data_IF_130948380680
#
_entry.id   IF_130948380680
#
_cell.length_a   1.000
_cell.length_b   1.000
_cell.length_c   1.000
_cell.angle_alpha   90.00
_cell.angle_beta   90.00
_cell.angle_gamma   90.00
#
_symmetry.space_group_name_H-M   'P 1'
#
loop_
_entity.id
_entity.type
_entity.pdbx_description
1 polymer ?
#
# COMPACT_ATOMS: atom_id res chain seq x y z
N UNK A 1 13.38 -20.82 25.45
CA UNK A 1 13.08 -19.12 25.73
C UNK A 1 14.36 -17.91 25.40
N UNK A 2 15.11 -18.57 24.86
CA UNK A 2 16.25 -17.99 24.20
C UNK A 2 15.57 -17.49 22.18
N UNK A 3 14.76 -18.14 21.54
CA UNK A 3 13.93 -17.55 20.51
C UNK A 3 12.72 -17.23 20.41
N UNK A 4 12.51 -16.98 21.36
CA UNK A 4 11.08 -15.86 21.94
C UNK A 4 11.20 -14.09 22.02
N UNK A 5 12.63 -13.87 22.55
CA UNK A 5 13.41 -12.72 22.82
C UNK A 5 13.35 -12.47 21.47
N UNK A 6 14.55 -13.00 20.32
CA UNK A 6 14.81 -13.02 18.87
C UNK A 6 13.56 -12.48 18.34
N UNK A 7 12.25 -13.45 18.10
CA UNK A 7 11.33 -13.06 17.37
C UNK A 7 10.40 -11.88 17.81
N UNK A 8 10.30 -11.44 18.90
CA UNK A 8 9.88 -9.96 19.77
C UNK A 8 10.66 -8.91 18.94
N UNK A 9 11.87 -8.96 19.11
CA UNK A 9 12.87 -7.56 19.02
C UNK A 9 12.28 -7.79 17.75
N UNK A 10 12.35 -8.81 16.61
CA UNK A 10 12.08 -8.81 15.26
C UNK A 10 10.72 -7.74 14.69
N UNK A 11 9.98 -8.64 15.29
CA UNK A 11 8.44 -8.18 15.47
C UNK A 11 8.38 -5.94 15.48
N UNK A 12 9.16 -5.77 16.18
CA UNK A 12 9.14 -4.22 16.88
C UNK A 12 10.13 -3.57 16.08
N UNK A 13 10.74 -4.13 15.39
CA UNK A 13 11.49 -3.03 14.34
C UNK A 13 10.94 -3.25 13.02
N UNK A 14 10.04 -4.14 12.30
CA UNK A 14 9.33 -3.74 11.44
C UNK A 14 8.29 -2.72 11.48
N UNK A 15 7.13 -2.97 12.71
CA UNK A 15 6.34 -1.92 13.40
C UNK A 15 7.24 -0.53 12.93
N UNK A 16 8.19 -0.34 13.41
CA UNK A 16 8.65 0.85 13.63
C UNK A 16 9.42 1.77 11.99
N UNK A 17 9.12 0.88 11.05
CA UNK A 17 9.60 1.72 9.73
C UNK A 17 8.45 2.03 9.19
N UNK A 18 6.82 1.34 9.82
CA UNK A 18 4.94 1.68 9.01
C UNK A 18 5.40 2.67 9.68
N UNK A 19 5.45 3.31 11.11
CA UNK A 19 4.81 4.22 12.05
C UNK A 19 5.85 5.62 11.60
N UNK A 20 7.48 5.03 10.99
CA UNK A 20 8.16 6.48 10.90
C UNK A 20 7.37 6.71 8.91
N UNK A 21 7.24 6.04 8.49
CA UNK A 21 6.83 6.47 7.06
C UNK A 21 5.30 7.38 7.30
N UNK A 22 4.74 6.84 8.52
CA UNK A 22 2.84 7.47 8.58
C UNK A 22 3.29 8.83 8.94
N UNK A 23 4.27 8.80 9.73
CA UNK A 23 4.58 10.28 10.70
C UNK A 23 5.25 11.06 9.49
N UNK A 24 6.28 10.99 7.92
CA UNK A 24 6.66 11.62 7.11
C UNK A 24 5.39 11.79 6.77
N UNK A 25 4.41 11.37 6.17
CA UNK A 25 3.07 11.48 5.53
C UNK A 25 2.42 12.59 6.20
N UNK A 26 2.29 12.52 7.87
CA UNK A 26 1.33 13.71 8.53
C UNK A 26 2.45 14.46 8.23
N UNK A 27 3.43 14.59 8.28
CA UNK A 27 4.12 16.16 8.76
C UNK A 27 4.25 16.89 7.42
N UNK A 28 4.52 16.11 6.29
CA UNK A 28 3.71 16.52 5.15
C UNK A 28 2.91 17.79 4.84
N UNK A 29 1.91 17.23 5.11
CA UNK A 29 0.43 17.57 4.93
C UNK A 29 0.60 19.22 5.80
N UNK A 30 1.57 19.49 6.77
CA UNK A 30 1.67 20.93 7.65
C UNK A 30 2.83 21.35 6.62
N UNK A 31 4.02 21.36 6.48
CA UNK A 31 4.84 21.72 6.02
C UNK A 31 5.41 21.79 4.74
N UNK A 32 4.30 20.90 3.76
CA UNK A 32 4.44 21.44 2.22
C UNK A 32 2.90 22.90 2.27
N UNK A 33 2.37 23.18 2.87
CA UNK A 33 1.52 24.30 2.83
C UNK A 33 2.21 25.36 2.78
N UNK A 34 2.02 26.53 1.77
CA UNK A 34 2.87 27.46 1.73
C UNK A 34 4.19 27.26 0.19
N UNK A 35 4.89 26.06 0.01
CA UNK A 35 5.42 26.03 -0.96
C UNK A 35 4.79 26.20 -2.25
N UNK A 36 5.72 26.88 -3.10
CA UNK A 36 5.48 27.40 -3.98
C UNK A 36 5.54 26.17 -5.28
N UNK A 37 4.86 26.62 -6.77
CA UNK A 37 4.79 25.40 -7.45
C UNK A 37 6.38 24.97 -7.89
N UNK A 38 7.07 25.87 -7.93
CA UNK A 38 8.29 25.25 -8.42
C UNK A 38 8.89 24.89 -7.29
N UNK A 39 8.76 24.84 -6.14
CA UNK A 39 9.29 24.18 -5.04
C UNK A 39 8.35 22.59 -5.17
N UNK A 40 7.42 22.86 -5.31
CA UNK A 40 6.59 21.24 -5.59
C UNK A 40 7.26 20.65 -6.64
N UNK A 41 7.32 21.17 -7.70
CA UNK A 41 7.97 20.56 -8.97
C UNK A 41 9.85 20.06 -8.14
N UNK A 42 10.29 20.68 -7.93
CA UNK A 42 11.65 20.37 -7.15
C UNK A 42 11.62 19.03 -6.80
N UNK A 43 10.62 19.01 -5.31
CA UNK A 43 11.27 17.85 -4.58
C UNK A 43 9.88 16.65 -4.79
N UNK A 44 8.51 16.99 -5.28
CA UNK A 44 7.83 15.98 -5.98
C UNK A 44 7.89 15.38 -7.68
N UNK A 45 8.65 15.96 -8.45
CA UNK A 45 8.69 16.08 -9.98
C UNK A 45 7.10 16.71 -10.61
N UNK A 46 7.17 16.38 -11.80
CA UNK A 46 5.88 16.42 -12.16
C UNK A 46 4.88 15.41 -12.10
N UNK A 47 3.47 16.23 -11.84
CA UNK A 47 2.31 15.70 -11.29
C UNK A 47 2.01 14.24 -12.61
N UNK A 48 1.12 13.58 -12.28
CA UNK A 48 0.47 12.55 -13.57
C UNK A 48 -0.74 12.98 -13.87
N UNK A 49 -1.54 14.19 -13.01
CA UNK A 49 -2.81 14.81 -13.13
C UNK A 49 -2.78 16.05 -12.68
N UNK A 50 -3.56 17.05 -13.64
CA UNK A 50 -3.88 18.76 -13.04
C UNK A 50 -5.01 18.95 -13.34
N UNK A 51 -5.63 19.46 -12.67
CA UNK A 51 -6.92 20.00 -12.39
C UNK A 51 -6.89 21.16 -12.14
N UNK A 52 -7.68 22.18 -12.71
CA UNK A 52 -7.26 24.23 -12.52
C UNK A 52 -9.19 24.30 -12.54
N UNK A 53 -9.47 24.87 -11.41
CA UNK A 53 -10.99 25.86 -11.53
C UNK A 53 -10.58 26.72 -11.14
N UNK A 54 -10.71 28.47 -11.35
CA UNK A 54 -10.83 29.25 -11.11
C UNK A 54 -8.94 29.79 -10.62
N UNK A 55 -8.96 30.29 -9.59
CA UNK A 55 -7.11 30.60 -8.77
C UNK A 55 -6.73 28.92 -8.01
N UNK A 56 -7.78 27.99 -8.51
CA UNK A 56 -7.27 26.80 -7.79
C UNK A 56 -6.62 25.56 -8.22
N UNK A 57 -5.44 25.03 -8.05
CA UNK A 57 -4.98 23.89 -8.74
C UNK A 57 -5.00 22.56 -7.86
N UNK A 58 -5.16 21.47 -8.86
CA UNK A 58 -4.77 20.25 -8.24
C UNK A 58 -3.91 19.31 -8.45
N UNK A 59 -2.78 19.15 -7.94
CA UNK A 59 -1.78 18.10 -8.85
C UNK A 59 -1.73 17.11 -8.32
N UNK A 60 -2.36 16.07 -8.49
CA UNK A 60 -2.33 14.52 -8.42
C UNK A 60 -0.93 13.53 -8.65
N UNK A 61 -0.52 13.39 -7.62
CA UNK A 61 0.62 12.19 -7.85
C UNK A 61 0.28 10.70 -7.20
N UNK A 62 0.15 9.92 -8.01
CA UNK A 62 -0.13 8.40 -7.63
C UNK A 62 1.10 8.00 -7.22
N UNK A 63 0.77 7.05 -6.97
CA UNK A 63 1.75 6.23 -5.86
C UNK A 63 1.58 4.58 -6.37
N UNK A 64 2.40 3.84 -6.49
CA UNK A 64 2.22 2.42 -7.04
C UNK A 64 1.36 2.57 -7.97
N UNK A 65 1.51 1.57 -9.23
CA UNK A 65 1.10 0.83 -10.28
C UNK A 65 -0.40 0.04 -9.83
N UNK A 66 -1.15 0.37 -9.05
CA UNK A 66 -2.24 -0.11 -8.52
C UNK A 66 -1.78 -2.26 -8.71
N UNK A 67 -0.55 -2.49 -7.93
CA UNK A 67 -0.55 -3.63 -7.91
C UNK A 67 -1.03 -4.44 -6.76
N UNK A 68 -1.83 -5.53 -7.02
CA UNK A 68 -3.01 -6.30 -6.11
C UNK A 68 -1.89 -7.28 -5.82
N UNK A 69 -1.78 -8.02 -4.69
CA UNK A 69 -1.07 -8.72 -4.28
C UNK A 69 -2.37 -9.91 -4.12
N UNK A 70 -2.21 -10.89 -4.57
CA UNK A 70 -3.36 -11.91 -3.84
C UNK A 70 -2.73 -13.13 -3.78
N UNK A 71 -2.78 -13.23 -2.08
CA UNK A 71 -1.89 -15.13 -1.60
C UNK A 71 -3.40 -16.11 -1.80
N UNK A 72 -3.29 -16.53 -2.51
CA UNK A 72 -4.39 -17.66 -2.53
C UNK A 72 -3.49 -19.02 -1.58
N UNK A 73 -4.64 -19.77 -0.58
CA UNK A 73 -3.75 -21.19 0.17
C UNK A 73 -5.36 -21.77 -0.46
N UNK A 74 -5.00 -23.26 -1.21
CA UNK A 74 -5.99 -24.12 -1.82
C UNK A 74 -5.39 -25.38 -0.65
N UNK A 75 -6.62 -25.92 0.11
CA UNK A 75 -6.42 -27.32 0.33
C UNK A 75 -6.95 -28.06 -0.01
N UNK A 76 -6.26 -28.75 -0.93
CA UNK A 76 -7.00 -30.01 -1.90
C UNK A 76 -6.97 -31.27 -1.12
N UNK A 77 -7.78 -32.14 -0.76
CA UNK A 77 -8.18 -33.36 -0.36
C UNK A 77 -8.58 -34.38 -1.17
N UNK A 78 -7.75 -35.58 -1.71
CA UNK A 78 -8.21 -36.44 -2.99
C UNK A 78 -8.36 -37.89 -1.91
N UNK A 79 -9.25 -38.18 -2.35
CA UNK A 79 -9.99 -39.65 -1.76
C UNK A 79 -10.36 -40.41 -3.25
N UNK A 80 -9.39 -41.78 -3.41
CA UNK A 80 -10.23 -42.72 -4.48
C UNK A 80 -9.81 -43.96 -3.51
N UNK A 81 -10.44 -44.60 -4.44
CA UNK A 81 -10.92 -46.36 -4.00
C UNK A 81 -11.09 -46.93 -5.77
N UNK A 82 -9.99 -48.08 -5.82
CA UNK A 82 -9.45 -48.84 -6.98
C UNK A 82 -10.16 -50.57 -6.48
N UNK A 83 -11.15 -50.69 -7.01
CA UNK A 83 -11.03 -52.46 -6.95
C UNK A 83 -10.65 -53.25 -8.43
N UNK A 84 -10.19 -54.32 -8.09
CA UNK A 84 -9.81 -55.07 -9.44
C UNK A 84 -10.55 -56.44 -9.19
N UNK A 85 -11.47 -56.79 -10.81
CA UNK A 85 -12.32 -57.47 -11.18
C UNK A 85 -11.68 -58.15 -12.32
N UNK A 86 -11.42 -59.47 -12.15
CA UNK A 86 -10.17 -59.87 -13.08
C UNK A 86 -9.32 -59.18 -13.34
N UNK A 87 -8.89 -59.30 -14.68
CA UNK A 87 -7.87 -58.20 -15.52
C UNK A 87 -8.28 -57.11 -15.41
N UNK A 88 -9.43 -56.44 -14.88
CA UNK A 88 -9.73 -55.06 -15.32
C UNK A 88 -9.42 -54.16 -14.08
N UNK A 89 -9.30 -52.79 -13.88
CA UNK A 89 -8.97 -52.03 -12.88
C UNK A 89 -10.09 -51.03 -12.59
N UNK A 90 -10.95 -51.11 -12.04
CA UNK A 90 -12.18 -49.86 -11.94
C UNK A 90 -11.75 -49.04 -10.57
N UNK A 91 -11.66 -47.85 -11.24
CA UNK A 91 -11.47 -46.79 -9.91
C UNK A 91 -12.12 -45.21 -10.04
N UNK A 92 -12.16 -45.15 -8.84
CA UNK A 92 -13.08 -43.48 -8.98
C UNK A 92 -12.01 -42.60 -7.49
N UNK A 93 -12.21 -41.51 -7.94
CA UNK A 93 -11.30 -40.58 -6.92
C UNK A 93 -12.74 -39.55 -7.44
N UNK A 94 -12.48 -38.57 -6.25
CA UNK A 94 -13.12 -37.36 -5.44
C UNK A 94 -12.19 -36.88 -5.07
N UNK A 95 -12.01 -35.24 -5.51
CA UNK A 95 -11.20 -33.99 -4.65
C UNK A 95 -12.15 -33.33 -4.72
N UNK A 96 -12.14 -32.50 -3.16
CA UNK A 96 -12.54 -31.63 -2.41
C UNK A 96 -11.55 -30.57 -1.92
N UNK A 97 -11.93 -29.45 -2.72
CA UNK A 97 -10.75 -28.08 -2.27
C UNK A 97 -11.66 -27.24 -1.38
N UNK A 98 -10.68 -26.77 -0.74
CA UNK A 98 -11.67 -25.34 -0.31
C UNK A 98 -10.37 -24.49 -0.44
N UNK A 99 -10.12 -23.05 -0.97
CA UNK A 99 -8.83 -22.26 -0.76
C UNK A 99 -9.74 -20.82 -0.61
N UNK A 100 -8.98 -20.09 0.28
CA UNK A 100 -8.97 -18.92 0.67
C UNK A 100 -8.40 -17.98 -0.33
N UNK A 101 -8.72 -16.24 -0.55
CA UNK A 101 -7.79 -15.46 -1.68
C UNK A 101 -7.56 -14.31 -0.72
N UNK A 102 -6.63 -13.68 -0.12
CA UNK A 102 -6.43 -12.62 0.60
C UNK A 102 -5.90 -11.41 -0.91
N UNK A 103 -6.71 -10.60 -1.01
CA UNK A 103 -6.37 -9.66 -2.27
C UNK A 103 -5.47 -8.61 -1.41
N UNK A 104 -4.62 -7.12 -1.42
CA UNK A 104 -4.18 -6.27 -1.15
C UNK A 104 -3.74 -5.42 -2.13
N UNK A 105 -4.72 -4.48 -2.00
CA UNK A 105 -3.77 -3.14 -2.76
C UNK A 105 -3.22 -2.17 -1.90
N UNK A 106 -2.14 -1.66 -2.69
CA UNK A 106 -1.36 -0.82 -1.85
C UNK A 106 -0.93 0.27 -2.73
N UNK A 107 -1.58 1.20 -2.75
CA UNK A 107 -1.66 2.49 -3.44
C UNK A 107 -1.99 3.72 -2.59
N UNK A 108 -1.46 4.78 -2.99
CA UNK A 108 -1.82 6.24 -2.60
C UNK A 108 -1.55 7.11 -3.72
N UNK A 109 -2.89 8.14 -3.87
CA UNK A 109 -2.81 9.28 -4.82
C UNK A 109 -2.46 10.52 -3.24
N UNK A 110 -1.70 11.57 -3.94
CA UNK A 110 -1.49 12.40 -3.16
C UNK A 110 -1.70 13.79 -3.87
N UNK A 111 -3.09 14.47 -3.51
CA UNK A 111 -3.44 15.53 -3.62
C UNK A 111 -2.29 16.87 -3.44
N UNK A 112 -2.18 17.29 -4.36
CA UNK A 112 -1.54 18.77 -3.61
C UNK A 112 -2.29 19.90 -4.15
N UNK A 113 -3.30 20.69 -3.40
CA UNK A 113 -3.97 21.56 -3.78
C UNK A 113 -3.32 23.04 -3.52
N UNK A 114 -3.42 24.00 -4.68
CA UNK A 114 -2.42 24.87 -4.77
C UNK A 114 -3.69 26.17 -4.75
N UNK A 115 -4.00 26.88 -4.24
CA UNK A 115 -4.21 28.46 -4.30
C UNK A 115 -3.18 29.45 -4.70
N UNK A 116 -3.57 30.47 -5.56
CA UNK A 116 -2.92 31.61 -6.45
C UNK A 116 -1.34 30.86 -6.26
N UNK A 117 -0.77 29.66 -6.59
CA UNK A 117 0.16 29.12 -6.92
C UNK A 117 0.89 28.70 -5.47
N UNK A 118 0.36 28.63 -4.58
CA UNK A 118 0.99 28.37 -3.34
C UNK A 118 -0.08 27.07 -2.82
N UNK A 119 0.69 26.01 -2.43
CA UNK A 119 0.06 25.04 -1.83
C UNK A 119 -1.02 25.35 -0.83
N UNK A 120 -1.94 24.94 -0.47
CA UNK A 120 -2.75 25.57 0.57
C UNK A 120 -3.36 24.24 1.50
N UNK A 121 -3.58 23.09 0.57
CA UNK A 121 -4.03 21.61 1.48
C UNK A 121 -3.09 20.64 0.14
N UNK A 122 -2.68 19.12 1.56
CA UNK A 122 -2.17 18.40 0.69
C UNK A 122 -2.88 17.18 1.40
N UNK A 123 -3.65 16.36 0.40
CA UNK A 123 -4.46 15.32 0.74
C UNK A 123 -4.28 13.85 0.28
N UNK A 124 -4.69 12.88 1.21
CA UNK A 124 -3.96 11.51 0.95
C UNK A 124 -5.49 10.74 0.38
N UNK A 125 -5.42 9.88 -0.81
CA UNK A 125 -6.86 9.28 -1.22
C UNK A 125 -6.23 7.81 -1.07
N UNK A 126 -6.98 6.73 -0.89
CA UNK A 126 -6.29 5.56 -1.13
C UNK A 126 -6.28 4.50 0.14
N UNK A 127 -6.28 3.08 0.21
CA UNK A 127 -5.86 2.13 1.32
C UNK A 127 -4.79 2.73 2.03
N UNK A 128 -4.22 3.57 3.06
CA UNK A 128 -3.08 4.55 3.32
C UNK A 128 -2.54 3.64 4.59
N UNK A 129 -2.93 2.48 5.27
CA UNK A 129 -2.53 2.00 6.46
C UNK A 129 -3.73 1.92 7.32
N UNK A 130 -3.10 1.57 8.52
CA UNK A 130 -4.55 1.10 9.36
C UNK A 130 -4.22 2.43 10.28
N UNK A 131 -5.26 2.22 11.44
CA UNK A 131 -4.98 3.46 12.35
C UNK A 131 -4.06 3.72 12.75
N UNK A 132 -3.08 3.50 13.10
CA UNK A 132 -1.76 4.17 13.51
C UNK A 132 -0.39 4.14 12.11
N UNK A 133 -1.02 3.76 10.95
CA UNK A 133 0.26 3.98 10.13
C UNK A 133 -0.68 4.72 8.35
N UNK A 134 -1.57 5.66 9.04
CA UNK A 134 -2.32 6.51 8.20
C UNK A 134 -1.49 7.50 6.97
N UNK A 135 -1.58 6.85 6.01
CA UNK A 135 -0.80 7.90 4.79
C UNK A 135 0.90 7.25 4.52
N UNK A 136 1.01 6.16 5.28
CA UNK A 136 2.44 5.20 5.25
C UNK A 136 2.67 5.23 3.80
N UNK A 137 1.66 4.85 2.71
CA UNK A 137 1.72 4.14 1.65
C UNK A 137 2.12 5.31 0.77
N UNK A 138 1.39 6.73 1.36
CA UNK A 138 2.27 8.22 0.12
C UNK A 138 3.40 8.66 0.81
N UNK A 139 4.13 8.01 2.13
CA UNK A 139 5.50 9.00 2.51
C UNK A 139 6.10 9.15 1.43
N UNK A 140 6.32 8.10 0.76
CA UNK A 140 7.61 8.15 -0.59
C UNK A 140 7.38 9.50 -1.19
N UNK A 141 6.05 9.50 -1.78
CA UNK A 141 6.24 10.41 -2.75
C UNK A 141 6.04 12.21 -2.22
N UNK A 142 6.25 11.98 -0.63
CA UNK A 142 6.10 13.77 0.06
C UNK A 142 7.61 13.66 0.62
N UNK A 143 8.14 12.13 0.58
CA UNK A 143 9.59 12.57 1.31
C UNK A 143 10.51 13.63 1.17
N UNK A 144 10.89 13.60 0.17
CA UNK A 144 11.50 14.67 -0.32
C UNK A 144 11.53 16.04 -0.45
N UNK A 145 10.20 16.65 0.17
CA UNK A 145 9.36 17.96 0.28
C UNK A 145 9.66 18.17 1.64
N UNK A 146 9.81 17.01 2.47
CA UNK A 146 9.79 17.12 4.03
C UNK A 146 10.78 17.22 4.53
N UNK A 147 11.29 18.44 5.91
CA UNK A 147 12.38 18.63 6.34
C UNK A 147 12.66 17.38 7.59
N UNK A 148 13.61 16.22 7.51
CA UNK A 148 13.83 15.16 8.28
C UNK A 148 14.38 16.02 9.49
N UNK A 149 13.56 15.16 10.48
CA UNK A 149 13.98 15.61 11.72
C UNK A 149 15.20 14.90 12.67
#
# INVERSE_FOLDING_TARGET
MRNLGLAVALAVAVAGCAIQRAQVAQDARAQMVGLSKEQVLGCMGPPGNKAAEGQTEVWSYASGNGFSSTVATADVNTTGQASRIGNQVYGSANSTGFGTAVSTRRFCTVNVVMTNGLVSAVNYQGPTGGLLTAGEQCAFAVDACVKKQ
#
